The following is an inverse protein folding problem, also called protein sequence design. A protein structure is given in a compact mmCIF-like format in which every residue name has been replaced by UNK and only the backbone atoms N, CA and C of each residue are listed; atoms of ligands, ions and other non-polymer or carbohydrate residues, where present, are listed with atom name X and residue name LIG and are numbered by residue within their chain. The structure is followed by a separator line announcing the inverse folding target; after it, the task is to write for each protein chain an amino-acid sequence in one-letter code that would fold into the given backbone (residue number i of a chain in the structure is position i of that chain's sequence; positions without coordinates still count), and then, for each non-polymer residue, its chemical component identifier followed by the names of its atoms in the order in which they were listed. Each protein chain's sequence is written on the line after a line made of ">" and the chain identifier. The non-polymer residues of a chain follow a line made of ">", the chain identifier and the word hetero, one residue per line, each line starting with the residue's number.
data_IF_623731450750
#
_entry.id   IF_623731450750
#
_cell.length_a   1.000
_cell.length_b   1.000
_cell.length_c   1.000
_cell.angle_alpha   90.00
_cell.angle_beta   90.00
_cell.angle_gamma   90.00
#
_symmetry.space_group_name_H-M   'P 1'
#
loop_
_entity.id
_entity.type
_entity.pdbx_description
1 polymer ?
#
# COMPACT_ATOMS: atom_id res chain seq x y z
N UNK A 1 -36.59 -10.57 -52.51
CA UNK A 1 -36.13 -9.35 -53.38
C UNK A 1 -34.11 -9.32 -52.94
N UNK A 2 -33.56 -9.74 -53.57
CA UNK A 2 -32.28 -9.81 -53.92
C UNK A 2 -31.12 -10.38 -52.38
N UNK A 3 -30.73 -11.35 -53.08
CA UNK A 3 -29.55 -11.88 -53.92
C UNK A 3 -28.50 -11.92 -52.95
N UNK A 4 -27.81 -12.67 -52.74
CA UNK A 4 -26.80 -13.35 -53.07
C UNK A 4 -25.20 -12.90 -53.38
N UNK A 5 -24.17 -13.28 -53.00
CA UNK A 5 -23.37 -14.79 -53.09
C UNK A 5 -22.67 -14.58 -51.78
N UNK A 6 -21.70 -15.68 -51.17
CA UNK A 6 -21.60 -17.15 -51.33
C UNK A 6 -20.63 -17.14 -52.34
N UNK A 7 -19.32 -18.13 -51.78
CA UNK A 7 -18.67 -18.73 -52.55
C UNK A 7 -16.80 -18.28 -52.43
N UNK A 8 -15.89 -19.52 -52.41
CA UNK A 8 -15.37 -19.96 -50.93
C UNK A 8 -13.90 -20.28 -51.97
N UNK A 9 -13.00 -21.74 -50.85
CA UNK A 9 -12.33 -22.44 -51.54
C UNK A 9 -11.09 -21.92 -52.02
N UNK A 10 -9.97 -22.68 -51.07
CA UNK A 10 -8.51 -23.67 -51.19
C UNK A 10 -7.82 -23.18 -52.35
N UNK A 11 -6.60 -22.87 -52.14
CA UNK A 11 -5.43 -23.87 -53.14
C UNK A 11 -4.16 -23.92 -52.37
N UNK A 12 -3.63 -25.09 -51.58
CA UNK A 12 -2.71 -25.69 -52.14
C UNK A 12 -1.32 -25.22 -52.73
N UNK A 13 -0.09 -25.29 -51.55
CA UNK A 13 0.83 -25.98 -51.73
C UNK A 13 1.63 -25.70 -52.85
N UNK A 14 3.22 -25.24 -52.64
CA UNK A 14 4.20 -26.00 -53.40
C UNK A 14 5.70 -25.62 -52.49
N UNK A 15 5.61 -27.00 -51.47
CA UNK A 15 7.14 -27.32 -51.39
C UNK A 15 7.25 -27.51 -52.68
N UNK A 16 8.79 -27.22 -53.38
CA UNK A 16 9.70 -28.38 -54.02
C UNK A 16 11.07 -27.75 -54.40
N UNK A 17 12.08 -28.00 -54.15
CA UNK A 17 13.54 -27.75 -54.85
C UNK A 17 14.52 -26.95 -53.73
N UNK A 18 15.26 -27.75 -53.16
CA UNK A 18 16.12 -29.08 -53.88
C UNK A 18 17.40 -28.57 -54.16
N UNK A 19 18.71 -28.41 -54.32
CA UNK A 19 19.41 -29.54 -53.16
C UNK A 19 20.74 -29.08 -53.75
N UNK A 20 21.74 -29.67 -53.22
CA UNK A 20 23.39 -29.75 -53.43
C UNK A 20 24.26 -29.16 -52.93
N UNK A 21 24.66 -28.82 -51.54
CA UNK A 21 26.55 -28.68 -51.93
C UNK A 21 26.86 -29.55 -50.41
N UNK A 22 27.35 -31.08 -50.50
CA UNK A 22 28.40 -31.16 -49.30
C UNK A 22 29.45 -30.52 -48.86
N UNK A 23 29.82 -29.93 -47.54
CA UNK A 23 30.77 -30.26 -46.88
C UNK A 23 31.27 -30.07 -45.71
N UNK A 24 31.78 -31.41 -44.87
CA UNK A 24 31.47 -31.76 -43.56
C UNK A 24 32.16 -30.54 -43.19
N UNK A 25 31.94 -30.12 -41.51
CA UNK A 25 32.59 -30.67 -40.25
C UNK A 25 31.76 -31.11 -39.62
N UNK A 26 32.35 -32.19 -39.14
CA UNK A 26 31.91 -33.05 -37.48
C UNK A 26 32.48 -32.22 -36.68
N UNK A 27 31.95 -30.81 -36.14
CA UNK A 27 32.10 -30.53 -34.78
C UNK A 27 31.02 -31.11 -33.65
N UNK A 28 31.87 -31.73 -32.93
CA UNK A 28 31.79 -32.80 -31.91
C UNK A 28 30.55 -31.94 -30.68
N UNK A 29 29.72 -32.23 -30.85
CA UNK A 29 28.60 -31.51 -29.53
C UNK A 29 28.91 -32.20 -28.30
N UNK A 30 29.88 -31.19 -27.54
CA UNK A 30 30.04 -31.17 -26.23
C UNK A 30 29.26 -31.25 -25.68
N UNK A 31 28.00 -31.70 -24.74
CA UNK A 31 27.08 -30.77 -23.71
C UNK A 31 27.86 -30.09 -22.44
N UNK A 32 27.85 -28.53 -23.40
CA UNK A 32 28.11 -27.73 -22.16
C UNK A 32 27.28 -27.84 -20.94
N UNK A 33 27.41 -28.73 -20.09
CA UNK A 33 26.45 -28.93 -19.25
C UNK A 33 27.17 -27.45 -18.37
N UNK A 34 26.29 -26.16 -18.00
CA UNK A 34 26.60 -25.44 -17.31
C UNK A 34 26.11 -25.17 -15.94
N UNK A 35 27.16 -26.00 -15.37
CA UNK A 35 27.12 -26.07 -14.05
C UNK A 35 27.47 -24.43 -13.28
N UNK A 36 26.37 -23.63 -13.26
CA UNK A 36 26.21 -22.56 -12.19
C UNK A 36 25.84 -23.11 -10.94
N UNK A 37 26.86 -23.37 -10.31
CA UNK A 37 26.77 -23.20 -9.05
C UNK A 37 25.78 -22.02 -8.68
N UNK A 38 24.55 -22.20 -7.92
CA UNK A 38 23.90 -21.13 -7.31
C UNK A 38 25.28 -20.70 -5.66
N UNK A 39 25.37 -19.58 -5.78
CA UNK A 39 25.84 -19.44 -4.64
C UNK A 39 25.25 -19.80 -3.55
N UNK A 40 25.73 -20.05 -2.86
CA UNK A 40 25.06 -20.47 -1.18
C UNK A 40 24.47 -19.59 -0.40
N UNK A 41 23.43 -18.69 -0.22
CA UNK A 41 22.67 -18.14 0.88
C UNK A 41 23.76 -17.86 1.95
N UNK A 42 24.29 -17.48 2.08
CA UNK A 42 24.84 -17.35 3.83
C UNK A 42 23.99 -15.98 4.70
N UNK A 43 23.05 -17.01 5.26
CA UNK A 43 22.45 -16.31 6.28
C UNK A 43 22.86 -15.53 7.09
N UNK A 44 22.80 -14.06 7.31
CA UNK A 44 23.28 -13.12 8.38
C UNK A 44 22.62 -13.14 8.99
N UNK A 45 22.63 -13.37 10.28
CA UNK A 45 21.41 -13.56 11.50
C UNK A 45 20.93 -11.99 11.66
N UNK A 46 19.61 -11.95 11.57
CA UNK A 46 19.13 -11.35 11.85
C UNK A 46 19.15 -10.14 13.64
N UNK A 47 19.22 -8.85 13.29
CA UNK A 47 19.45 -7.95 14.37
C UNK A 47 17.84 -8.27 15.10
N UNK A 48 17.64 -9.23 16.46
CA UNK A 48 17.06 -9.50 17.58
C UNK A 48 16.38 -7.62 17.87
N UNK A 49 15.41 -6.93 17.21
CA UNK A 49 15.07 -6.22 17.95
C UNK A 49 13.54 -6.68 18.94
N UNK A 50 13.82 -6.17 20.16
CA UNK A 50 12.99 -6.63 21.17
C UNK A 50 11.82 -5.51 21.02
N UNK A 51 10.44 -6.37 20.89
CA UNK A 51 9.08 -5.65 20.71
C UNK A 51 9.05 -4.60 22.15
N UNK A 52 8.70 -3.66 21.92
CA UNK A 52 8.61 -2.94 23.69
C UNK A 52 7.24 -3.51 23.85
N UNK A 53 7.33 -4.19 24.88
CA UNK A 53 5.79 -4.52 25.71
C UNK A 53 5.06 -3.49 25.71
N UNK A 54 3.54 -3.88 25.40
CA UNK A 54 2.65 -2.16 25.32
C UNK A 54 2.27 -1.65 27.01
N UNK A 55 2.49 -0.50 26.72
CA UNK A 55 2.27 0.04 28.37
C UNK A 55 1.02 0.38 28.75
N UNK A 56 0.35 -0.76 29.62
CA UNK A 56 -0.48 -0.93 29.90
C UNK A 56 -1.59 0.55 30.05
N UNK A 57 -2.79 1.12 29.17
CA UNK A 57 -3.59 1.83 29.68
C UNK A 57 -3.20 3.16 30.41
N UNK A 58 -3.30 3.95 29.17
CA UNK A 58 -2.92 5.52 29.93
C UNK A 58 -4.05 6.46 30.75
N UNK A 59 -4.28 6.26 31.63
CA UNK A 59 -5.33 6.59 32.41
C UNK A 59 -5.11 8.32 32.07
N UNK A 60 -6.39 8.75 31.21
CA UNK A 60 -6.93 9.92 31.47
C UNK A 60 -6.34 10.81 32.76
N UNK A 61 -5.44 11.36 32.90
CA UNK A 61 -5.12 12.25 34.09
C UNK A 61 -6.22 13.83 33.56
N UNK A 62 -7.04 14.00 34.96
CA UNK A 62 -7.19 14.97 35.45
C UNK A 62 -6.58 16.20 34.06
N UNK A 63 -6.93 16.97 33.60
CA UNK A 63 -6.52 18.06 32.86
C UNK A 63 -6.39 19.22 34.11
N UNK A 64 -5.06 19.76 34.01
CA UNK A 64 -4.65 20.64 35.13
C UNK A 64 -5.70 21.81 34.91
N UNK A 65 -6.83 22.44 35.41
CA UNK A 65 -7.18 23.26 35.39
C UNK A 65 -5.70 24.69 35.48
N UNK A 66 -5.37 25.28 34.37
CA UNK A 66 -4.76 25.88 34.37
C UNK A 66 -5.82 27.17 34.70
N UNK A 67 -5.76 27.99 35.41
CA UNK A 67 -6.34 29.80 35.58
C UNK A 67 -6.02 30.28 34.22
N UNK A 68 -6.72 30.20 32.92
CA UNK A 68 -6.34 30.81 32.08
C UNK A 68 -6.44 32.58 32.29
N UNK A 69 -5.22 33.43 32.12
CA UNK A 69 -5.23 34.91 32.50
C UNK A 69 -6.55 35.19 31.44
N UNK A 70 -6.85 36.54 32.45
CA UNK A 70 -7.85 37.10 31.70
C UNK A 70 -7.42 37.89 30.57
N UNK A 71 -8.87 38.13 29.40
CA UNK A 71 -8.69 38.84 28.60
C UNK A 71 -7.64 40.43 28.90
N UNK A 72 -7.20 41.15 29.98
CA UNK A 72 -7.27 42.56 30.34
C UNK A 72 -5.77 42.29 30.61
N UNK A 73 -5.11 40.73 31.44
CA UNK A 73 -3.84 40.19 31.62
C UNK A 73 -3.00 39.99 30.49
N UNK A 74 -3.84 39.29 29.42
CA UNK A 74 -3.12 39.02 28.49
C UNK A 74 -3.02 40.17 27.45
N UNK A 75 -3.69 41.13 27.37
CA UNK A 75 -3.40 42.28 26.43
C UNK A 75 -2.42 43.01 27.17
N UNK A 76 -2.17 42.83 28.21
CA UNK A 76 -0.72 44.01 29.21
C UNK A 76 0.81 43.42 28.50
N UNK A 77 0.57 41.96 27.61
CA UNK A 77 1.54 41.00 27.53
C UNK A 77 2.13 41.17 25.93
N UNK A 78 3.46 40.89 25.82
CA UNK A 78 3.85 40.72 24.02
C UNK A 78 3.31 39.32 24.17
N UNK A 79 3.32 39.14 22.71
CA UNK A 79 2.84 37.77 21.79
C UNK A 79 3.68 36.56 22.71
N UNK A 80 5.17 37.20 23.04
CA UNK A 80 6.18 36.05 23.01
C UNK A 80 5.75 35.89 24.23
N UNK A 81 5.25 36.51 25.72
CA UNK A 81 5.29 36.25 26.61
C UNK A 81 3.56 35.36 26.82
N UNK A 82 3.06 35.86 25.92
CA UNK A 82 1.44 34.92 26.03
C UNK A 82 1.64 33.86 25.68
N UNK A 83 2.80 33.72 24.84
CA UNK A 83 3.15 31.76 24.07
C UNK A 83 3.86 31.52 25.26
N UNK A 84 4.77 32.13 26.45
CA UNK A 84 5.19 31.67 27.08
C UNK A 84 4.61 31.14 28.24
N UNK A 85 3.50 31.32 28.06
CA UNK A 85 2.38 31.15 29.55
C UNK A 85 1.84 29.91 29.06
N UNK A 86 1.32 29.94 28.10
CA UNK A 86 0.16 28.85 26.91
C UNK A 86 1.04 27.65 27.35
N UNK A 87 0.06 26.95 27.84
CA UNK A 87 0.17 25.08 27.52
C UNK A 87 -0.31 24.67 26.56
N UNK A 88 0.32 24.51 25.49
CA UNK A 88 -0.37 23.51 24.66
C UNK A 88 -1.06 21.87 24.96
N UNK A 89 -1.50 22.11 24.55
CA UNK A 89 -2.67 20.85 24.91
C UNK A 89 -2.07 19.43 24.20
N UNK A 90 -1.72 18.36 24.63
CA UNK A 90 -1.24 17.13 24.09
C UNK A 90 -2.28 16.69 22.37
N UNK A 91 -1.56 16.75 20.99
CA UNK A 91 -2.34 16.40 20.09
C UNK A 91 -2.69 14.96 20.23
N UNK A 92 -3.83 14.25 20.64
CA UNK A 92 -4.34 13.40 20.52
C UNK A 92 -5.20 13.17 19.58
N UNK A 93 -5.41 13.01 18.05
CA UNK A 93 -5.98 12.92 17.26
C UNK A 93 -7.27 12.22 17.53
N UNK A 94 -7.18 11.33 18.60
CA UNK A 94 -8.83 10.92 18.83
C UNK A 94 -9.70 11.29 19.55
N UNK A 95 -9.09 11.88 20.28
CA UNK A 95 -9.53 13.14 21.31
C UNK A 95 -10.22 14.25 20.74
N UNK A 96 -9.39 14.96 19.81
CA UNK A 96 -9.52 15.65 19.13
C UNK A 96 -10.84 15.91 17.90
N UNK A 97 -11.21 14.06 17.43
CA UNK A 97 -12.12 13.91 16.60
C UNK A 97 -13.24 13.54 17.85
N UNK A 98 -13.05 13.27 18.43
CA UNK A 98 -15.16 13.25 19.77
C UNK A 98 -14.76 14.74 19.89
N UNK A 99 -13.99 15.81 20.30
CA UNK A 99 -14.65 16.74 20.63
C UNK A 99 -15.10 17.48 19.61
N UNK A 100 -14.08 17.70 18.47
CA UNK A 100 -14.68 18.65 17.02
C UNK A 100 -15.69 17.82 15.92
N UNK A 101 -15.76 16.69 15.99
CA UNK A 101 -16.83 15.54 14.67
C UNK A 101 -17.92 15.42 16.14
N UNK A 102 -18.91 16.69 15.23
CA UNK A 102 -19.96 16.52 15.92
C UNK A 102 -20.78 15.03 15.50
N UNK A 103 -21.64 14.08 16.48
CA UNK A 103 -21.96 13.05 16.34
C UNK A 103 -21.38 11.65 16.25
N UNK A 104 -20.05 11.96 16.93
CA UNK A 104 -19.17 10.56 16.93
C UNK A 104 -19.06 10.89 18.96
N UNK A 105 -19.50 10.18 19.31
CA UNK A 105 -19.75 9.92 20.82
C UNK A 105 -18.54 9.29 21.47
N UNK A 106 -18.13 7.68 20.86
CA UNK A 106 -16.96 7.27 20.97
C UNK A 106 -15.92 6.55 19.98
N UNK A 107 -14.84 6.96 19.89
CA UNK A 107 -13.68 5.98 18.83
C UNK A 107 -13.13 5.14 19.60
N UNK A 108 -13.11 3.57 19.24
CA UNK A 108 -12.31 2.66 20.27
C UNK A 108 -11.02 2.64 19.48
N UNK A 109 -10.14 2.63 20.07
CA UNK A 109 -8.88 2.52 20.47
C UNK A 109 -7.97 1.65 19.60
N UNK A 110 -8.76 0.38 18.88
CA UNK A 110 -8.55 -0.54 18.33
C UNK A 110 -10.09 -0.88 17.09
N UNK A 111 -9.44 -0.76 15.88
CA UNK A 111 -10.77 -1.15 14.96
C UNK A 111 -10.89 -2.37 14.88
N UNK A 112 -9.69 -3.25 14.71
CA UNK A 112 -9.81 -4.46 14.78
C UNK A 112 -8.81 -5.22 15.28
N UNK A 113 -8.67 -6.00 16.42
CA UNK A 113 -7.82 -7.05 16.92
C UNK A 113 -7.51 -7.86 16.44
N UNK A 114 -7.51 -8.34 14.79
CA UNK A 114 -6.76 -9.09 14.37
C UNK A 114 -6.98 -8.84 12.50
N UNK A 115 -6.35 -8.09 11.77
CA UNK A 115 -5.77 -8.37 10.67
C UNK A 115 -7.30 -8.91 9.63
N UNK A 116 -8.04 -8.40 9.07
CA UNK A 116 -8.92 -9.28 8.28
C UNK A 116 -8.41 -9.99 7.10
N UNK A 117 -8.60 -11.30 6.94
CA UNK A 117 -8.19 -12.01 5.41
C UNK A 117 -9.09 -11.81 4.54
N UNK A 118 -8.47 -10.98 3.69
CA UNK A 118 -9.39 -10.91 2.47
C UNK A 118 -8.92 -12.35 1.25
N UNK A 119 -9.86 -12.62 0.16
CA UNK A 119 -9.36 -13.67 -0.67
C UNK A 119 -8.85 -13.10 -2.41
N UNK A 120 -7.91 -13.21 -2.66
CA UNK A 120 -7.52 -12.72 -4.27
C UNK A 120 -8.80 -12.57 -4.76
N UNK A 121 -8.81 -11.51 -6.03
CA UNK A 121 -9.75 -11.00 -6.22
C UNK A 121 -11.13 -10.28 -5.66
N UNK A 122 -10.85 -9.83 -4.33
CA UNK A 122 -11.75 -9.16 -3.54
C UNK A 122 -11.43 -7.76 -4.15
N UNK A 123 -13.01 -6.95 -4.75
CA UNK A 123 -12.76 -5.53 -4.90
C UNK A 123 -13.05 -4.73 -3.48
N UNK A 124 -12.41 -3.87 -3.20
CA UNK A 124 -12.65 -2.65 -1.85
C UNK A 124 -12.70 -1.15 -2.69
N UNK A 125 -13.62 -0.09 -1.93
CA UNK A 125 -13.50 0.98 -2.16
C UNK A 125 -12.67 1.85 -1.50
N UNK A 126 -11.51 2.54 -1.91
CA UNK A 126 -10.37 3.43 -1.33
C UNK A 126 -10.70 5.01 -1.55
N UNK A 127 -10.63 5.87 -0.43
CA UNK A 127 -10.30 6.87 -0.32
C UNK A 127 -8.99 7.31 -1.23
N UNK A 128 -8.74 8.17 -2.27
CA UNK A 128 -7.68 8.50 -3.22
C UNK A 128 -7.38 9.68 -3.35
N UNK A 129 -6.04 10.55 -2.66
CA UNK A 129 -5.40 11.79 -2.90
C UNK A 129 -4.76 12.18 -3.71
N UNK A 130 -5.13 12.73 -4.80
CA UNK A 130 -4.42 13.30 -6.09
C UNK A 130 -3.27 14.72 -5.46
N UNK A 131 -2.28 14.72 -5.32
CA UNK A 131 -1.44 15.91 -5.04
C UNK A 131 -1.24 16.81 -5.83
N UNK A 132 -1.30 16.78 -7.25
CA UNK A 132 -1.37 17.42 -8.80
C UNK A 132 -2.52 18.05 -9.05
N UNK A 133 -3.88 18.04 -8.25
CA UNK A 133 -4.93 18.53 -8.67
C UNK A 133 -5.64 18.63 -7.19
N UNK A 134 -5.19 18.84 -6.09
CA UNK A 134 -5.74 18.76 -4.91
C UNK A 134 -7.00 18.23 -4.80
N UNK A 135 -7.04 17.27 -5.22
CA UNK A 135 -8.40 16.33 -5.24
C UNK A 135 -8.50 15.02 -4.66
N UNK A 136 -9.64 14.95 -4.07
CA UNK A 136 -9.66 13.23 -3.19
C UNK A 136 -10.97 12.90 -3.41
N UNK A 137 -10.82 11.55 -4.26
CA UNK A 137 -11.70 10.84 -5.09
C UNK A 137 -11.74 8.87 -4.23
N UNK A 138 -13.15 8.89 -4.67
CA UNK A 138 -13.25 7.47 -4.15
C UNK A 138 -12.89 6.62 -5.36
N UNK A 139 -12.34 4.98 -5.12
CA UNK A 139 -11.80 4.38 -6.46
C UNK A 139 -12.02 2.97 -6.00
N UNK A 140 -12.52 1.93 -7.03
CA UNK A 140 -12.11 0.33 -6.63
C UNK A 140 -11.11 0.10 -6.73
N UNK A 141 -10.79 -1.00 -5.80
CA UNK A 141 -9.19 -2.05 -6.19
C UNK A 141 -9.52 -3.24 -6.19
N UNK A 142 -9.02 -4.15 -6.95
CA UNK A 142 -9.09 -5.39 -6.38
C UNK A 142 -7.77 -5.94 -6.02
N UNK A 143 -7.50 -6.54 -5.35
CA UNK A 143 -6.42 -7.87 -4.31
C UNK A 143 -5.88 -8.62 -5.11
N UNK A 144 -4.87 -8.52 -5.95
CA UNK A 144 -4.28 -9.39 -6.92
C UNK A 144 -3.34 -10.34 -6.71
N UNK A 145 -2.50 -9.90 -5.28
CA UNK A 145 -1.68 -10.36 -4.56
C UNK A 145 -1.90 -10.11 -2.87
N UNK A 146 -1.83 -11.42 -2.71
CA UNK A 146 -1.49 -11.82 -0.65
C UNK A 146 -0.33 -12.68 -0.03
N UNK A 147 0.30 -11.74 0.80
CA UNK A 147 1.12 -12.79 1.52
C UNK A 147 0.34 -12.74 3.07
N UNK A 148 1.32 -13.30 4.43
CA UNK A 148 0.77 -13.43 5.54
C UNK A 148 0.70 -11.82 6.14
N UNK A 149 1.70 -11.44 5.65
CA UNK A 149 1.53 -9.87 6.30
C UNK A 149 1.51 -8.48 5.12
N UNK A 150 0.84 -8.84 3.86
CA UNK A 150 1.12 -7.76 2.81
C UNK A 150 -0.24 -7.91 1.67
N UNK A 151 -0.51 -6.62 1.17
CA UNK A 151 -1.62 -7.06 0.39
C UNK A 151 -1.39 -6.14 -0.52
N UNK A 152 -1.41 -6.63 -2.16
CA UNK A 152 -1.67 -5.87 -3.38
C UNK A 152 -2.82 -5.59 -3.41
N UNK A 153 -3.17 -4.13 -3.92
CA UNK A 153 -4.60 -4.12 -4.49
C UNK A 153 -3.76 -3.47 -5.73
N UNK A 154 -4.75 -3.20 -6.47
CA UNK A 154 -4.89 -2.44 -8.16
C UNK A 154 -6.22 -2.10 -8.75
N UNK A 155 -6.01 -0.65 -9.11
CA UNK A 155 -7.34 -0.02 -9.26
C UNK A 155 -7.76 -1.04 -10.68
N UNK A 156 -9.29 -1.05 -10.53
CA UNK A 156 -10.15 -1.58 -11.68
C UNK A 156 -11.52 -0.66 -12.50
#
# INVERSE_FOLDING_TARGET
>A
MKNSQFFPIRLIALLIGGGLLLVGCNFGRAPMERNAARPAATSTPAPVFQTPQPSSVRQHAPIPVVETPSADELGALTTEEQLQLVVVPTRDLRDLALRLKPGVDEIPLVVNETAPDYPVGTVSDFWVHNTQDNSTSQIQAELVYKTDVVYAWVEV
#
